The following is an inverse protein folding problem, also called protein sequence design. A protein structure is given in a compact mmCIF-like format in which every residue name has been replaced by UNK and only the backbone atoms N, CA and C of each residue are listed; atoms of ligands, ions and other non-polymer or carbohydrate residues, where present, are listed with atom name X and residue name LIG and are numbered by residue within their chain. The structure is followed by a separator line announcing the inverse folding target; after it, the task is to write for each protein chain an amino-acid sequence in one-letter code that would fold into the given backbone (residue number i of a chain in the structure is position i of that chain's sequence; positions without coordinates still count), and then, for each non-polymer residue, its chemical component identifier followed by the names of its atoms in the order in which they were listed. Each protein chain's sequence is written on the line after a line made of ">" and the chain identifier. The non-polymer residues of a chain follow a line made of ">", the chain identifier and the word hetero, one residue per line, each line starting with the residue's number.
data_IF_641209200369
#
_entry.id   IF_641209200369
#
_cell.length_a   1.000
_cell.length_b   1.000
_cell.length_c   1.000
_cell.angle_alpha   90.00
_cell.angle_beta   90.00
_cell.angle_gamma   90.00
#
_symmetry.space_group_name_H-M   'P 1'
#
loop_
_entity.id
_entity.type
_entity.pdbx_description
1 polymer ?
#
# COMPACT_ATOMS: atom_id res chain seq x y z
N UNK A 1 34.45 -25.21 6.66
CA UNK A 1 33.27 -24.87 7.10
C UNK A 1 33.52 -23.24 6.19
N UNK A 2 32.98 -23.00 5.75
CA UNK A 2 32.21 -21.75 4.94
C UNK A 2 31.67 -20.91 5.25
N UNK A 3 32.01 -19.91 6.26
CA UNK A 3 30.83 -18.37 6.99
C UNK A 3 30.44 -18.10 5.48
N UNK A 4 29.45 -17.74 5.72
CA UNK A 4 28.39 -16.75 4.88
C UNK A 4 28.90 -15.34 5.70
N UNK A 5 28.93 -14.32 5.16
CA UNK A 5 28.50 -13.16 5.78
C UNK A 5 27.50 -12.45 5.79
N UNK A 6 26.55 -12.69 6.43
CA UNK A 6 25.33 -13.00 7.18
C UNK A 6 24.40 -11.65 6.79
N UNK A 7 25.34 -10.63 6.11
CA UNK A 7 24.52 -9.15 6.02
C UNK A 7 24.71 -8.73 4.87
N UNK A 8 24.15 -8.76 4.13
CA UNK A 8 24.28 -7.66 2.44
C UNK A 8 24.64 -6.18 3.17
N UNK A 9 25.43 -4.98 2.61
CA UNK A 9 25.56 -4.42 2.93
C UNK A 9 24.14 -3.24 2.37
N UNK A 10 24.00 -2.48 3.49
CA UNK A 10 23.16 -1.41 2.54
C UNK A 10 23.43 -0.92 1.07
N UNK A 11 25.02 -0.66 0.69
CA UNK A 11 25.25 -0.15 -0.22
C UNK A 11 24.74 -1.92 -1.69
N UNK A 12 25.34 -3.02 -1.00
CA UNK A 12 24.69 -3.88 -1.84
C UNK A 12 23.17 -4.40 -2.20
N UNK A 13 22.42 -4.16 -1.02
CA UNK A 13 21.13 -4.18 -1.20
C UNK A 13 20.53 -3.09 -2.44
N UNK A 14 21.06 -1.70 -1.84
CA UNK A 14 20.88 -0.68 -3.14
C UNK A 14 20.84 -0.74 -4.42
N UNK A 15 22.48 -1.00 -4.74
CA UNK A 15 22.63 -1.96 -6.25
C UNK A 15 21.67 -2.95 -6.56
N UNK A 16 21.18 -3.67 -6.18
CA UNK A 16 20.43 -4.96 -6.44
C UNK A 16 18.85 -4.21 -6.95
N UNK A 17 18.74 -3.53 -5.84
CA UNK A 17 16.85 -3.10 -5.74
C UNK A 17 17.75 -2.08 -7.10
N UNK A 18 18.33 -1.00 -7.60
CA UNK A 18 18.47 -0.34 -8.84
C UNK A 18 17.87 -1.13 -9.78
N UNK A 19 19.11 -2.13 -9.94
CA UNK A 19 19.35 -2.42 -10.93
C UNK A 19 18.53 -4.09 -11.76
N UNK A 20 17.59 -4.42 -10.30
CA UNK A 20 16.38 -5.24 -10.65
C UNK A 20 14.97 -4.82 -11.26
N UNK A 21 15.29 -3.12 -11.80
CA UNK A 21 14.36 -2.65 -12.73
C UNK A 21 12.99 -2.48 -11.96
N UNK A 22 12.67 -3.22 -10.80
CA UNK A 22 11.31 -3.29 -10.18
C UNK A 22 10.84 -1.94 -9.78
N UNK A 23 12.23 -0.44 -9.87
CA UNK A 23 11.77 0.53 -9.23
C UNK A 23 11.15 1.25 -10.49
N UNK A 24 11.64 1.48 -11.52
CA UNK A 24 11.20 1.47 -12.50
C UNK A 24 9.84 1.04 -13.17
N UNK A 25 9.52 -0.16 -13.45
CA UNK A 25 8.46 -0.85 -13.37
C UNK A 25 6.85 -0.42 -12.31
N UNK A 26 7.56 -0.40 -11.43
CA UNK A 26 6.84 0.34 -10.38
C UNK A 26 6.29 1.76 -10.32
N UNK A 27 7.32 2.74 -10.81
CA UNK A 27 7.19 3.64 -11.16
C UNK A 27 6.55 4.56 -12.45
N UNK A 28 6.97 3.55 -13.35
CA UNK A 28 5.99 3.37 -14.57
C UNK A 28 4.64 3.36 -14.25
N UNK A 29 4.32 1.84 -13.60
CA UNK A 29 2.52 1.78 -13.64
C UNK A 29 1.77 3.01 -12.89
N UNK A 30 2.63 3.62 -12.09
CA UNK A 30 1.73 4.72 -10.86
C UNK A 30 2.06 5.91 -11.85
N UNK A 31 2.53 5.92 -13.08
CA UNK A 31 2.95 7.62 -13.46
C UNK A 31 1.44 7.25 -14.64
N UNK A 32 1.20 5.88 -14.97
CA UNK A 32 0.23 5.78 -16.56
C UNK A 32 -1.02 5.72 -15.45
N UNK A 33 -0.90 4.96 -14.10
CA UNK A 33 -2.40 5.38 -13.85
C UNK A 33 -2.55 6.76 -13.43
N UNK A 34 -1.63 7.49 -13.19
CA UNK A 34 -1.87 8.96 -12.89
C UNK A 34 -2.57 9.57 -14.36
N UNK A 35 -1.74 9.20 -15.35
CA UNK A 35 -2.02 9.73 -16.93
C UNK A 35 -3.28 9.80 -17.25
N UNK A 36 -3.73 7.91 -16.80
CA UNK A 36 -5.22 8.23 -17.00
C UNK A 36 -6.31 8.50 -16.25
N UNK A 37 -5.58 9.08 -14.95
CA UNK A 37 -7.02 9.66 -14.02
C UNK A 37 -6.92 11.03 -14.28
N UNK A 38 -6.32 11.36 -14.82
CA UNK A 38 -6.81 12.94 -14.97
C UNK A 38 -7.57 12.95 -16.05
N UNK A 39 -8.04 12.08 -17.02
CA UNK A 39 -9.00 12.24 -17.42
C UNK A 39 -10.77 11.98 -17.25
N UNK A 40 -10.72 11.65 -15.98
CA UNK A 40 -12.06 11.33 -14.93
C UNK A 40 -12.02 11.64 -13.56
N UNK A 41 -11.91 12.62 -13.01
CA UNK A 41 -11.70 13.28 -11.66
C UNK A 41 -12.74 12.13 -10.57
N UNK A 42 -13.32 10.71 -10.53
CA UNK A 42 -13.92 10.43 -9.61
C UNK A 42 -13.18 10.15 -8.17
N UNK A 43 -13.86 10.07 -6.95
CA UNK A 43 -13.41 10.49 -6.02
C UNK A 43 -13.22 9.07 -5.41
N UNK A 44 -12.96 7.92 -6.24
CA UNK A 44 -12.42 7.02 -5.47
C UNK A 44 -11.01 6.21 -5.42
N UNK A 45 -10.72 5.44 -5.01
CA UNK A 45 -9.23 4.89 -5.38
C UNK A 45 -9.19 3.61 -6.85
N UNK A 46 -7.99 3.98 -7.64
CA UNK A 46 -7.94 3.51 -8.39
C UNK A 46 -6.60 2.37 -8.30
N UNK A 47 -6.83 1.09 -8.99
CA UNK A 47 -5.88 0.67 -9.05
C UNK A 47 -5.40 0.14 -10.90
N UNK A 48 -4.66 -0.44 -11.29
CA UNK A 48 -4.15 -1.04 -12.18
C UNK A 48 -2.74 -1.94 -11.87
N UNK A 49 -2.86 -2.89 -12.69
CA UNK A 49 -2.24 -4.20 -12.54
C UNK A 49 -1.18 -4.46 -14.19
N UNK A 50 -0.07 -4.48 -13.79
CA UNK A 50 0.41 -4.49 -14.86
C UNK A 50 1.80 -5.82 -14.23
N UNK A 51 0.97 -6.49 -15.57
CA UNK A 51 1.55 -7.69 -15.58
C UNK A 51 2.77 -7.97 -16.18
N UNK A 52 4.28 -8.44 -15.66
CA UNK A 52 5.63 -8.53 -15.82
C UNK A 52 5.79 -10.76 -16.27
N UNK A 53 7.19 -10.56 -16.82
CA UNK A 53 7.26 -11.96 -16.76
C UNK A 53 7.47 -12.73 -15.77
N UNK A 54 7.52 -12.67 -14.85
CA UNK A 54 7.82 -12.93 -13.54
C UNK A 54 7.22 -12.33 -12.23
N UNK A 55 6.10 -11.38 -11.90
CA UNK A 55 5.49 -10.46 -11.36
C UNK A 55 4.31 -9.97 -12.09
N UNK A 56 3.65 -9.45 -10.93
CA UNK A 56 2.23 -8.71 -11.49
C UNK A 56 2.47 -7.40 -10.31
N UNK A 57 2.58 -6.22 -10.60
CA UNK A 57 2.53 -5.12 -9.82
C UNK A 57 1.10 -4.78 -10.09
N UNK A 58 0.68 -4.07 -9.09
CA UNK A 58 -0.62 -3.53 -8.56
C UNK A 58 0.06 -2.18 -8.21
N UNK A 59 -0.40 -1.15 -9.11
CA UNK A 59 -0.36 0.09 -8.17
C UNK A 59 -1.89 0.42 -8.11
N UNK A 60 -1.52 1.87 -7.24
CA UNK A 60 -2.96 2.48 -6.77
C UNK A 60 -2.31 3.82 -6.56
N UNK A 61 -3.66 4.21 -6.72
CA UNK A 61 -3.71 5.98 -6.66
C UNK A 61 -5.28 6.27 -6.35
N UNK A 62 -4.53 7.36 -5.60
CA UNK A 62 -5.47 7.87 -4.73
C UNK A 62 -6.36 9.53 -4.99
N UNK A 63 -7.61 9.90 -5.08
CA UNK A 63 -7.67 10.97 -5.46
C UNK A 63 -6.87 12.46 -4.69
N UNK A 64 -6.34 13.17 -5.62
CA UNK A 64 -5.99 14.55 -5.20
C UNK A 64 -6.11 15.68 -3.90
N UNK A 65 -7.97 15.61 -3.89
CA UNK A 65 -8.65 16.16 -2.71
C UNK A 65 -8.79 15.51 -1.92
N UNK A 66 -8.61 14.51 -1.43
CA UNK A 66 -8.16 13.36 -0.06
C UNK A 66 -6.11 13.50 -0.09
N UNK A 67 -5.55 13.79 -0.71
CA UNK A 67 -4.07 13.81 -0.13
C UNK A 67 -4.33 15.26 0.61
N UNK A 68 -4.59 15.89 -0.01
CA UNK A 68 -4.38 17.71 0.93
C UNK A 68 -5.47 17.76 1.92
N UNK A 69 -6.72 17.40 1.78
CA UNK A 69 -7.54 17.63 3.16
C UNK A 69 -7.43 16.64 4.19
N UNK A 70 -7.24 15.60 3.42
CA UNK A 70 -7.03 14.24 4.31
C UNK A 70 -5.72 13.66 4.95
N UNK A 71 -4.80 14.44 4.53
CA UNK A 71 -3.12 14.12 4.79
C UNK A 71 -2.88 15.72 5.66
N UNK A 72 -3.49 16.83 5.36
CA UNK A 72 -2.63 17.89 6.10
C UNK A 72 -3.54 17.83 7.01
N UNK A 73 -5.18 17.19 7.61
CA UNK A 73 -5.90 16.90 8.65
C UNK A 73 -4.80 16.28 9.53
N UNK A 74 -3.85 15.74 9.49
CA UNK A 74 -2.86 15.24 10.45
C UNK A 74 -3.21 14.86 11.91
N UNK A 75 -4.03 14.00 12.29
CA UNK A 75 -4.08 13.77 13.58
C UNK A 75 -5.12 12.79 13.91
N UNK A 76 -6.05 12.79 13.36
CA UNK A 76 -6.72 10.86 13.76
C UNK A 76 -6.00 9.53 13.27
N UNK A 77 -5.39 9.22 14.37
CA UNK A 77 -4.43 7.97 14.30
C UNK A 77 -5.83 6.80 14.83
N UNK A 78 -6.21 5.87 14.32
CA UNK A 78 -7.24 4.74 14.86
C UNK A 78 -6.67 3.85 14.81
N UNK A 79 -6.86 2.86 16.42
CA UNK A 79 -6.38 1.62 16.87
C UNK A 79 -6.99 0.74 16.54
N UNK A 80 -6.25 -0.21 16.09
CA UNK A 80 -6.70 -1.66 15.52
C UNK A 80 -7.60 -2.11 16.71
N UNK A 81 -8.19 -1.73 17.82
CA UNK A 81 -9.00 -2.23 18.31
C UNK A 81 -10.66 -1.47 18.39
N UNK A 82 -10.35 -0.39 17.98
CA UNK A 82 -11.48 0.56 17.28
C UNK A 82 -11.80 0.19 15.93
N UNK A 83 -11.22 -0.44 15.65
CA UNK A 83 -11.40 -0.79 13.36
C UNK A 83 -11.88 -2.33 14.22
N UNK A 84 -11.60 -3.11 15.59
CA UNK A 84 -12.70 -4.32 15.77
C UNK A 84 -13.69 -4.11 15.69
N UNK A 85 -14.04 -3.13 17.11
CA UNK A 85 -15.35 -2.93 17.91
C UNK A 85 -16.08 -2.28 16.47
N UNK A 86 -15.83 -1.15 15.61
CA UNK A 86 -16.89 -1.12 14.39
C UNK A 86 -16.76 -2.30 13.33
N UNK A 87 -16.22 -3.91 13.63
CA UNK A 87 -16.93 -4.58 12.86
C UNK A 87 -15.77 -4.87 11.47
N UNK A 88 -14.53 -4.16 11.85
CA UNK A 88 -13.44 -4.27 10.71
C UNK A 88 -12.38 -5.08 11.44
N UNK A 89 -12.51 -6.29 11.80
CA UNK A 89 -11.22 -7.26 12.15
C UNK A 89 -10.49 -8.00 11.58
N UNK A 90 -10.02 -6.90 10.44
CA UNK A 90 -8.93 -7.82 9.51
C UNK A 90 -7.40 -7.86 9.84
N UNK A 91 -7.08 -7.02 11.31
CA UNK A 91 -5.91 -7.32 11.39
C UNK A 91 -5.03 -7.51 12.57
N UNK A 92 -5.95 -8.23 13.21
CA UNK A 92 -5.55 -8.89 14.00
C UNK A 92 -4.38 -10.00 14.59
N UNK A 93 -4.07 -10.69 13.04
CA UNK A 93 -3.13 -11.13 12.84
C UNK A 93 -1.61 -10.58 12.99
N UNK A 94 -1.76 -8.75 13.15
CA UNK A 94 -0.61 -7.80 13.44
C UNK A 94 -0.16 -7.72 14.60
N UNK A 95 -1.31 -7.94 15.62
CA UNK A 95 -0.64 -7.88 16.80
C UNK A 95 -0.10 -8.91 17.52
N UNK A 96 0.38 -9.03 18.62
CA UNK A 96 1.43 -9.76 19.36
C UNK A 96 0.68 -9.58 20.95
N UNK A 97 1.39 -10.71 21.78
CA UNK A 97 0.93 -10.74 22.94
C UNK A 97 1.64 -9.31 23.64
N UNK A 98 2.81 -8.53 23.08
CA UNK A 98 3.48 -7.44 23.51
C UNK A 98 3.15 -6.37 23.05
N UNK A 99 2.45 -6.19 21.84
CA UNK A 99 1.74 -5.21 21.09
C UNK A 99 0.33 -5.41 21.15
N UNK A 100 -0.66 -5.64 21.68
CA UNK A 100 -1.67 -6.40 21.62
C UNK A 100 -2.84 -5.39 20.50
N UNK A 101 -2.18 -4.32 20.30
CA UNK A 101 -2.98 -3.30 19.55
C UNK A 101 -1.99 -2.24 18.77
N UNK A 102 -2.73 -1.77 17.77
CA UNK A 102 -1.39 -0.64 16.98
C UNK A 102 -2.24 0.55 16.24
N UNK A 103 -2.25 1.52 16.05
CA UNK A 103 -2.82 2.86 15.21
C UNK A 103 -2.25 3.34 13.71
N UNK A 104 -3.22 2.79 12.97
CA UNK A 104 -3.13 3.95 11.69
C UNK A 104 -3.82 4.43 10.98
N UNK A 105 -2.96 5.59 10.13
CA UNK A 105 -3.92 6.81 9.87
C UNK A 105 -5.14 6.25 9.22
N UNK A 106 -6.56 7.31 9.96
CA UNK A 106 -7.53 7.70 9.71
C UNK A 106 -7.85 7.89 8.42
N UNK A 107 -7.00 8.95 7.47
CA UNK A 107 -7.83 9.12 6.16
C UNK A 107 -7.36 7.85 5.51
N UNK A 108 -6.03 6.85 5.68
CA UNK A 108 -5.67 5.15 5.16
C UNK A 108 -6.80 4.49 5.27
N UNK A 109 -7.16 4.09 6.59
CA UNK A 109 -7.89 3.40 6.70
C UNK A 109 -9.13 3.21 6.35
N UNK A 110 -9.74 4.75 6.24
CA UNK A 110 -11.34 4.82 5.94
C UNK A 110 -10.80 4.41 3.90
N UNK A 111 -10.18 5.01 3.25
CA UNK A 111 -9.67 4.92 1.73
C UNK A 111 -10.06 3.15 1.75
N UNK A 112 -9.18 2.84 2.20
CA UNK A 112 -9.04 1.25 2.78
C UNK A 112 -10.27 0.50 2.50
N UNK A 113 -11.22 0.78 3.66
CA UNK A 113 -12.19 0.07 4.12
C UNK A 113 -13.13 0.93 3.04
N UNK A 114 -13.83 1.74 2.44
CA UNK A 114 -13.94 1.99 1.01
C UNK A 114 -13.81 0.69 -0.06
N UNK A 115 -12.75 0.85 -0.17
CA UNK A 115 -12.47 0.04 -1.39
C UNK A 115 -12.29 -1.55 -1.23
N UNK A 116 -12.44 -1.86 0.15
CA UNK A 116 -12.28 -3.58 0.04
C UNK A 116 -12.83 -4.25 -0.28
N UNK A 117 -14.10 -3.83 -0.57
CA UNK A 117 -14.94 -4.83 -1.44
C UNK A 117 -14.18 -5.18 -3.18
N UNK A 118 -13.76 -4.19 -3.58
CA UNK A 118 -13.07 -4.36 -5.01
C UNK A 118 -11.50 -4.69 -4.70
N UNK A 119 -10.98 -4.59 -3.25
CA UNK A 119 -9.66 -5.03 -3.31
C UNK A 119 -10.18 -7.15 -3.53
N UNK A 120 -11.03 -7.09 -2.50
CA UNK A 120 -11.49 -8.63 -2.55
C UNK A 120 -11.39 -9.56 -3.14
N UNK A 121 -11.76 -8.42 -4.41
CA UNK A 121 -12.09 -9.26 -5.71
C UNK A 121 -10.51 -9.47 -6.39
N UNK A 122 -9.96 -8.91 -6.20
CA UNK A 122 -8.39 -8.67 -6.91
C UNK A 122 -7.85 -10.38 -6.75
N UNK A 123 -7.88 -10.91 -5.32
CA UNK A 123 -7.80 -11.96 -4.61
C UNK A 123 -7.74 -12.77 -5.82
N UNK A 124 -8.94 -13.14 -6.50
CA UNK A 124 -9.39 -14.02 -7.52
C UNK A 124 -8.92 -13.79 -8.98
N UNK A 125 -8.58 -12.91 -9.17
CA UNK A 125 -7.89 -12.17 -10.70
C UNK A 125 -6.27 -12.84 -10.82
#
# INVERSE_FOLDING_TARGET
>A
MTTFPQFISGLDLANLVVNAGLLQLSCGAIKDLHAETNRNPEFSVRHKLVSQSNCTIIAFATPAISAKDTVLQGGDLVSSSALKEQGFPLFESLCSKGNPSFSVHGAAITLFKAYFQELSLLKDQ
#
